data_IF_978517811078
#
_entry.id   IF_978517811078
#
_cell.length_a   1.000
_cell.length_b   1.000
_cell.length_c   1.000
_cell.angle_alpha   90.00
_cell.angle_beta   90.00
_cell.angle_gamma   90.00
#
_symmetry.space_group_name_H-M   'P 1'
#
loop_
_entity.id
_entity.type
_entity.pdbx_description
1 polymer ?
#
# COMPACT_ATOMS: atom_id res chain seq x y z
N UNK A 1 6.95 7.44 2.42
CA UNK A 1 7.04 5.61 2.96
C UNK A 1 8.55 5.80 3.05
N UNK A 2 8.69 6.32 4.61
CA UNK A 2 9.56 6.69 5.04
C UNK A 2 10.16 6.63 6.20
N UNK A 3 9.65 5.66 7.34
CA UNK A 3 10.25 4.86 8.02
C UNK A 3 10.40 3.57 8.42
N UNK A 4 8.87 2.82 7.88
CA UNK A 4 9.15 1.24 8.02
C UNK A 4 10.16 0.42 6.58
N UNK A 5 9.32 1.14 5.69
CA UNK A 5 10.70 0.50 4.26
C UNK A 5 11.77 0.12 4.32
N UNK A 6 12.71 1.52 4.66
CA UNK A 6 14.16 1.70 4.89
C UNK A 6 14.55 0.74 6.43
N UNK A 7 13.90 0.45 7.01
CA UNK A 7 14.52 -0.34 8.33
C UNK A 7 14.27 -2.23 7.91
N UNK A 8 13.12 -2.46 7.28
CA UNK A 8 12.74 -3.42 6.62
C UNK A 8 13.93 -3.79 5.32
N UNK A 9 14.01 -3.34 4.50
CA UNK A 9 15.06 -3.29 3.69
C UNK A 9 16.56 -3.53 4.22
N UNK A 10 16.67 -3.05 5.51
CA UNK A 10 17.89 -3.31 6.25
C UNK A 10 18.17 -4.56 6.73
N UNK A 11 17.10 -5.42 7.02
CA UNK A 11 16.27 -6.31 7.97
C UNK A 11 16.04 -7.25 6.79
N UNK A 12 16.11 -7.11 5.25
CA UNK A 12 15.98 -8.38 4.30
C UNK A 12 13.94 -8.49 4.71
N UNK A 13 13.63 -7.61 4.88
CA UNK A 13 12.30 -7.66 4.46
C UNK A 13 11.66 -8.78 6.23
N UNK A 14 12.60 -8.35 7.15
CA UNK A 14 11.89 -8.78 8.09
C UNK A 14 11.78 -8.26 9.55
N UNK A 15 10.57 -8.75 10.36
CA UNK A 15 10.14 -8.22 11.83
C UNK A 15 11.18 -8.01 12.51
N UNK A 16 11.09 -7.95 14.19
CA UNK A 16 11.80 -7.45 14.77
C UNK A 16 11.75 -8.87 15.40
N UNK A 17 10.91 -10.00 15.01
CA UNK A 17 10.94 -11.09 15.66
C UNK A 17 11.77 -11.97 15.02
N UNK A 18 12.26 -11.81 13.40
CA UNK A 18 12.75 -12.47 12.83
C UNK A 18 11.55 -12.83 11.38
N UNK A 19 10.15 -12.88 11.99
CA UNK A 19 9.65 -13.49 10.84
C UNK A 19 9.66 -12.55 9.63
N UNK A 20 8.88 -12.95 8.43
CA UNK A 20 8.61 -12.27 7.28
C UNK A 20 7.84 -11.10 8.03
N UNK A 21 8.25 -10.05 6.78
CA UNK A 21 7.08 -8.99 7.11
C UNK A 21 5.17 -9.33 6.38
N UNK A 22 4.31 -8.83 6.98
CA UNK A 22 3.04 -9.23 6.79
C UNK A 22 2.95 -8.76 5.12
N UNK A 23 2.44 -9.13 4.08
CA UNK A 23 2.21 -8.72 2.74
C UNK A 23 3.58 -8.24 2.09
N UNK A 24 4.70 -8.75 2.40
CA UNK A 24 6.02 -8.58 1.87
C UNK A 24 6.30 -8.65 0.54
N UNK A 25 4.80 -9.70 -0.30
CA UNK A 25 5.28 -9.84 -1.80
C UNK A 25 4.70 -8.87 -2.58
N UNK A 26 3.38 -8.21 -2.06
CA UNK A 26 2.85 -6.71 -2.36
C UNK A 26 3.95 -5.76 -1.71
N UNK A 27 4.68 -5.80 -0.85
CA UNK A 27 5.35 -4.22 -0.52
C UNK A 27 6.63 -4.69 -1.15
N UNK A 28 7.32 -5.46 -1.59
CA UNK A 28 8.20 -6.03 -2.78
C UNK A 28 8.31 -5.24 -3.86
N UNK A 29 7.15 -5.56 -4.52
CA UNK A 29 6.65 -5.17 -5.78
C UNK A 29 6.58 -3.65 -5.77
N UNK A 30 5.40 -3.43 -5.15
CA UNK A 30 5.67 -1.70 -4.79
C UNK A 30 6.96 -0.49 -4.69
N UNK A 31 7.79 -1.71 -3.69
CA UNK A 31 9.12 -0.85 -4.01
C UNK A 31 9.99 -0.78 -5.24
N UNK A 32 9.83 -1.95 -5.98
CA UNK A 32 10.30 -1.82 -6.79
C UNK A 32 9.61 -1.18 -8.06
N UNK A 33 7.97 -1.07 -8.30
CA UNK A 33 7.34 -0.21 -9.35
C UNK A 33 7.69 0.93 -9.38
N UNK A 34 7.53 1.23 -7.63
CA UNK A 34 7.85 3.46 -7.26
C UNK A 34 9.18 3.68 -7.72
N UNK A 35 10.23 2.97 -7.77
CA UNK A 35 11.99 3.33 -8.37
C UNK A 35 11.74 3.35 -9.67
N UNK A 36 10.30 3.01 -9.96
CA UNK A 36 10.90 3.53 -11.55
C UNK A 36 9.76 4.78 -11.84
N UNK A 37 9.37 5.54 -10.83
CA UNK A 37 8.62 6.64 -11.95
C UNK A 37 8.99 7.70 -10.56
N UNK A 38 8.66 8.81 -9.89
CA UNK A 38 9.04 9.81 -9.48
C UNK A 38 7.20 10.00 -8.80
N UNK A 39 6.77 9.48 -7.35
CA UNK A 39 6.16 9.75 -6.78
C UNK A 39 5.79 10.17 -5.59
N UNK A 40 5.27 11.28 -5.48
CA UNK A 40 4.88 12.25 -4.09
C UNK A 40 3.99 11.28 -3.41
N UNK A 41 3.83 11.02 -2.29
CA UNK A 41 3.27 10.45 -1.78
C UNK A 41 2.37 11.80 -0.70
N UNK A 42 0.87 11.73 -0.56
CA UNK A 42 0.36 12.77 0.60
C UNK A 42 -0.67 11.83 1.14
N UNK A 43 -0.83 12.17 2.27
CA UNK A 43 -1.53 11.45 2.76
C UNK A 43 -3.19 12.67 3.17
N UNK A 44 -3.72 12.33 3.24
CA UNK A 44 -5.19 13.14 2.75
C UNK A 44 -5.48 12.56 4.30
N UNK A 45 -7.24 13.33 4.36
CA UNK A 45 -8.16 12.76 5.31
C UNK A 45 -9.41 11.97 4.67
N UNK A 46 -9.79 10.83 5.34
CA UNK A 46 -10.68 10.17 4.64
C UNK A 46 -12.06 11.04 4.64
N UNK A 47 -12.45 10.76 3.34
CA UNK A 47 -14.04 11.53 2.76
C UNK A 47 -13.97 12.79 2.81
N UNK A 48 -13.08 13.38 2.37
CA UNK A 48 -12.69 14.95 2.65
C UNK A 48 -13.10 15.54 1.35
N UNK A 49 -14.08 14.73 0.48
CA UNK A 49 -14.23 15.65 -0.80
C UNK A 49 -13.38 15.97 -1.82
N UNK A 50 -11.99 14.77 -1.79
CA UNK A 50 -11.11 14.86 -3.01
C UNK A 50 -11.63 13.61 -4.01
N UNK A 51 -12.13 14.00 -4.70
CA UNK A 51 -12.41 13.66 -5.93
C UNK A 51 -11.87 12.10 -6.26
N UNK A 52 -10.54 12.35 -6.61
CA UNK A 52 -10.07 11.56 -7.15
C UNK A 52 -9.88 9.97 -5.71
N UNK A 53 -9.68 10.50 -4.52
CA UNK A 53 -10.29 9.65 -3.87
C UNK A 53 -11.13 9.01 -4.03
N UNK A 54 -12.74 9.76 -3.49
CA UNK A 54 -13.44 9.60 -3.66
C UNK A 54 -14.03 8.28 -5.09
N UNK A 55 -13.55 8.32 -5.91
CA UNK A 55 -13.85 7.31 -7.05
C UNK A 55 -13.20 6.09 -6.48
N UNK A 56 -11.78 5.74 -5.97
CA UNK A 56 -10.84 5.48 -5.70
C UNK A 56 -11.68 3.90 -4.16
N UNK A 57 -12.37 4.83 -3.77
CA UNK A 57 -12.94 4.11 -2.67
C UNK A 57 -14.68 3.33 -3.20
N UNK A 58 -14.98 4.27 -3.69
CA UNK A 58 -16.30 3.36 -4.56
C UNK A 58 -15.98 2.50 -5.03
N UNK A 59 -14.66 2.21 -6.41
CA UNK A 59 -14.39 1.44 -7.27
C UNK A 59 -14.09 0.32 -6.28
N UNK A 60 -13.25 0.64 -5.37
CA UNK A 60 -12.15 -0.74 -4.41
C UNK A 60 -13.93 -1.26 -3.37
N UNK A 61 -14.79 -0.71 -3.06
CA UNK A 61 -16.48 -1.21 -2.59
C UNK A 61 -17.05 -1.90 -3.69
N UNK A 62 -17.40 -1.30 -4.82
CA UNK A 62 -17.84 -2.06 -5.98
C UNK A 62 -17.03 -3.55 -6.57
N UNK A 63 -15.72 -3.69 -6.06
CA UNK A 63 -14.76 -5.00 -6.48
C UNK A 63 -14.99 -5.68 -5.34
N UNK A 64 -14.85 -5.25 -3.82
CA UNK A 64 -14.95 -5.85 -2.96
C UNK A 64 -16.58 -6.70 -2.80
N UNK A 65 -17.35 -6.37 -3.34
CA UNK A 65 -18.94 -6.90 -3.25
C UNK A 65 -19.04 -8.00 -4.48
N UNK A 66 -18.50 -7.55 -5.72
CA UNK A 66 -18.23 -8.72 -6.61
C UNK A 66 -17.82 -9.70 -6.22
N UNK A 67 -16.40 -9.62 -5.50
CA UNK A 67 -16.53 -11.33 -4.80
C UNK A 67 -16.38 -12.19 -3.55
N UNK A 68 -17.66 -11.37 -2.79
CA UNK A 68 -18.67 -11.59 -1.69
C UNK A 68 -19.62 -12.53 -2.65
N UNK A 69 -20.23 -12.08 -3.71
CA UNK A 69 -21.42 -12.82 -4.30
C UNK A 69 -21.49 -13.72 -4.86
N UNK A 70 -19.69 -14.57 -5.01
CA UNK A 70 -19.62 -15.78 -5.14
C UNK A 70 -19.85 -16.42 -4.05
#
# INVERSE_FOLDING_TARGET
MNSWIKGWKRKGWKTATGSDVLNKDVLLKLDSLRQKVKVKFVHVRGHAGIDGNEKADELARKGAQMYTKQ
#
